data_IF_814636245549
#
_entry.id   IF_814636245549
#
_cell.length_a   1.000
_cell.length_b   1.000
_cell.length_c   1.000
_cell.angle_alpha   90.00
_cell.angle_beta   90.00
_cell.angle_gamma   90.00
#
_symmetry.space_group_name_H-M   'P 1'
#
loop_
_entity.id
_entity.type
_entity.pdbx_description
1 polymer ?
#
# COMPACT_ATOMS: atom_id res chain seq x y z
N UNK A 1 -8.43 13.65 65.95
CA UNK A 1 -9.25 13.73 64.96
C UNK A 1 -9.49 14.74 64.05
N UNK A 2 -9.35 14.63 62.98
CA UNK A 2 -9.40 13.48 61.32
C UNK A 2 -8.46 14.15 60.57
N UNK A 3 -6.95 13.85 60.29
CA UNK A 3 -6.37 14.10 58.59
C UNK A 3 -7.52 12.68 57.95
N UNK A 4 -7.79 14.08 56.95
CA UNK A 4 -8.44 13.21 55.75
C UNK A 4 -7.08 13.17 54.70
N UNK A 5 -6.51 12.41 54.25
CA UNK A 5 -5.53 11.93 53.36
C UNK A 5 -6.41 11.26 52.38
N UNK A 6 -6.46 12.42 50.96
CA UNK A 6 -6.91 11.80 49.50
C UNK A 6 -5.60 11.25 48.92
N UNK A 7 -5.68 10.02 48.79
CA UNK A 7 -4.64 9.12 47.80
C UNK A 7 -4.91 9.53 46.43
N UNK A 8 -3.91 10.26 45.69
CA UNK A 8 -4.21 10.31 43.75
C UNK A 8 -3.85 8.70 43.86
N UNK A 9 -4.41 8.11 43.35
CA UNK A 9 -3.78 7.02 42.30
C UNK A 9 -3.68 7.30 40.80
N UNK A 10 -2.14 7.36 40.96
CA UNK A 10 -1.89 8.01 39.54
C UNK A 10 -2.03 6.54 39.00
N UNK A 11 -3.06 6.43 37.59
CA UNK A 11 -3.13 5.77 36.97
C UNK A 11 -2.32 6.36 35.34
N UNK A 12 -1.32 5.99 34.85
CA UNK A 12 -0.58 5.21 33.73
C UNK A 12 -2.06 5.46 32.55
N UNK A 13 -2.40 6.65 32.25
CA UNK A 13 -3.49 6.84 31.14
C UNK A 13 -2.66 7.62 30.25
N UNK A 14 -2.30 6.89 28.97
CA UNK A 14 -2.14 7.30 27.62
C UNK A 14 -2.78 8.70 27.62
N UNK A 15 -2.49 9.63 27.63
CA UNK A 15 -3.28 10.89 27.23
C UNK A 15 -4.19 10.83 26.04
N UNK A 16 -5.46 10.15 26.26
CA UNK A 16 -6.31 10.90 25.07
C UNK A 16 -6.46 12.06 24.58
N UNK A 17 -6.06 12.32 23.73
CA UNK A 17 -6.08 13.35 23.17
C UNK A 17 -7.61 14.19 22.60
N UNK A 18 -8.17 14.53 23.37
CA UNK A 18 -9.57 15.05 23.39
C UNK A 18 -9.88 15.48 22.38
N UNK A 19 -10.28 14.32 21.42
CA UNK A 19 -11.16 14.85 19.98
C UNK A 19 -11.70 16.28 20.25
N UNK A 20 -11.66 17.76 19.78
CA UNK A 20 -12.06 18.56 19.79
C UNK A 20 -13.78 18.38 18.98
N UNK A 21 -14.92 18.31 19.74
CA UNK A 21 -16.20 18.37 19.40
C UNK A 21 -16.53 19.59 18.65
N UNK A 22 -16.40 19.46 17.33
CA UNK A 22 -16.72 20.26 16.38
C UNK A 22 -15.36 20.92 15.41
N UNK A 23 -14.41 19.85 15.03
CA UNK A 23 -14.25 20.41 13.67
C UNK A 23 -14.24 19.78 12.86
N UNK A 24 -15.55 19.87 12.06
CA UNK A 24 -15.91 19.75 10.71
C UNK A 24 -15.19 19.25 9.69
N UNK A 25 -14.31 19.41 9.84
CA UNK A 25 -13.16 19.68 8.61
C UNK A 25 -12.45 18.63 8.53
N UNK A 26 -12.46 17.79 7.83
CA UNK A 26 -11.45 16.57 7.35
C UNK A 26 -10.65 17.02 6.18
N UNK A 27 -9.14 16.67 6.53
CA UNK A 27 -7.89 16.56 5.43
C UNK A 27 -7.99 15.00 4.92
N UNK A 28 -8.03 14.96 3.80
CA UNK A 28 -7.47 13.89 2.72
C UNK A 28 -6.78 14.10 1.89
N UNK A 29 -5.24 13.15 2.03
CA UNK A 29 -3.89 13.17 1.62
C UNK A 29 -4.59 12.04 0.19
N UNK A 30 -4.12 12.63 -1.55
CA UNK A 30 -4.16 11.60 -2.22
C UNK A 30 -3.07 11.83 -2.62
N UNK A 31 -2.66 10.48 -3.15
CA UNK A 31 -1.20 10.20 -3.58
C UNK A 31 -0.42 10.51 -4.75
N UNK A 32 -1.82 11.30 -6.25
CA UNK A 32 -1.51 11.65 -6.84
C UNK A 32 -2.33 12.46 -7.56
N UNK A 33 -2.05 13.11 -8.42
CA UNK A 33 -2.94 14.63 -9.06
C UNK A 33 -4.31 14.22 -10.61
N UNK A 34 -4.03 13.05 -10.62
CA UNK A 34 -5.52 11.97 -10.86
C UNK A 34 -6.54 11.78 -10.30
N UNK A 35 -6.34 11.61 -9.20
CA UNK A 35 -6.73 11.00 -8.03
C UNK A 35 -8.10 12.42 -7.31
N UNK A 36 -7.25 12.86 -7.37
CA UNK A 36 -7.97 14.71 -7.36
C UNK A 36 -9.01 15.03 -8.34
N UNK A 37 -8.51 14.89 -9.98
CA UNK A 37 -9.46 15.12 -10.61
C UNK A 37 -10.43 14.16 -10.90
N UNK A 38 -10.79 13.44 -10.64
CA UNK A 38 -11.37 12.08 -10.65
C UNK A 38 -12.27 11.93 -9.25
N UNK A 39 -11.37 11.21 -7.99
CA UNK A 39 -12.19 10.89 -6.75
C UNK A 39 -12.43 12.17 -6.19
N UNK A 40 -12.02 13.01 -6.30
CA UNK A 40 -12.35 14.23 -5.00
C UNK A 40 -13.76 14.65 -5.26
N UNK A 41 -13.94 15.10 -6.72
CA UNK A 41 -15.25 15.23 -7.07
C UNK A 41 -16.54 14.56 -6.57
N UNK A 42 -16.22 13.11 -6.80
CA UNK A 42 -17.19 11.68 -6.71
C UNK A 42 -17.32 12.02 -5.08
N UNK A 43 -15.82 12.10 -4.16
CA UNK A 43 -16.59 11.86 -3.00
C UNK A 43 -17.31 13.30 -2.10
N UNK A 44 -17.08 14.73 -3.09
CA UNK A 44 -17.92 15.52 -2.49
C UNK A 44 -19.54 15.54 -3.11
N UNK A 45 -19.39 15.10 -3.96
CA UNK A 45 -21.07 14.69 -4.22
C UNK A 45 -22.13 13.39 -3.32
N UNK A 46 -21.22 12.48 -2.96
CA UNK A 46 -21.54 11.22 -1.94
C UNK A 46 -21.70 11.93 -0.26
N UNK A 47 -20.88 12.95 -0.16
CA UNK A 47 -20.78 13.75 1.18
C UNK A 47 -20.83 15.80 0.93
N UNK A 48 -22.43 16.03 0.42
CA UNK A 48 -22.05 17.16 -0.04
C UNK A 48 -22.42 18.21 1.30
N UNK A 49 -22.39 17.78 2.55
CA UNK A 49 -22.57 18.58 3.84
C UNK A 49 -21.24 18.75 4.52
N UNK A 50 -20.17 17.62 4.46
CA UNK A 50 -18.78 17.40 4.87
C UNK A 50 -17.82 18.67 4.49
N UNK A 51 -17.56 19.40 5.13
CA UNK A 51 -16.07 20.43 4.58
C UNK A 51 -15.09 18.99 4.79
N UNK A 52 -14.03 18.73 3.29
CA UNK A 52 -13.32 18.15 3.21
C UNK A 52 -12.63 18.91 2.38
N UNK A 53 -11.18 19.03 2.83
CA UNK A 53 -10.11 20.02 2.27
C UNK A 53 -8.97 18.26 1.73
N UNK A 54 -8.83 18.39 0.36
CA UNK A 54 -7.71 17.71 -0.67
C UNK A 54 -6.38 17.87 -0.62
N UNK A 55 -5.16 16.96 -0.29
CA UNK A 55 -4.29 17.65 -0.01
C UNK A 55 -3.51 16.34 -1.20
N UNK A 56 -2.64 17.64 -2.05
CA UNK A 56 -2.10 16.21 -3.31
C UNK A 56 -0.60 15.58 -2.23
N UNK A 57 -0.60 14.39 -3.15
CA UNK A 57 0.74 13.95 -2.02
C UNK A 57 1.55 13.39 -3.44
N UNK A 58 2.51 12.73 -2.46
CA UNK A 58 3.54 11.96 -2.73
C UNK A 58 3.51 10.73 -2.84
N UNK A 59 4.09 9.58 -3.69
CA UNK A 59 3.42 8.05 -3.92
C UNK A 59 3.74 7.19 -2.38
N UNK A 60 4.30 7.41 -1.70
CA UNK A 60 5.10 6.68 -0.90
C UNK A 60 4.42 7.70 0.94
N UNK A 61 5.26 7.23 1.80
CA UNK A 61 5.44 7.78 3.50
C UNK A 61 5.91 8.87 3.54
N UNK A 62 7.32 9.38 2.90
CA UNK A 62 7.95 10.54 3.38
C UNK A 62 7.18 11.38 3.80
N UNK A 63 6.14 12.17 2.81
CA UNK A 63 5.86 13.59 3.20
C UNK A 63 4.89 13.03 4.56
N UNK A 64 4.37 12.71 5.17
CA UNK A 64 3.93 11.76 6.39
C UNK A 64 4.97 12.03 7.34
N UNK A 65 5.92 11.89 7.15
CA UNK A 65 7.37 12.06 8.15
C UNK A 65 7.05 13.56 8.61
N UNK A 66 7.23 14.30 7.24
CA UNK A 66 7.62 15.58 7.96
C UNK A 66 5.50 16.22 8.31
N UNK A 67 4.93 16.12 8.04
CA UNK A 67 3.99 16.10 8.57
C UNK A 67 3.53 16.01 10.00
N UNK A 68 4.14 14.35 10.37
CA UNK A 68 4.18 14.22 11.64
C UNK A 68 5.12 14.97 12.90
N UNK A 69 6.30 15.38 12.38
CA UNK A 69 7.14 16.42 12.78
C UNK A 69 6.66 17.71 13.49
N UNK A 70 5.35 18.05 12.80
CA UNK A 70 4.36 19.34 13.01
C UNK A 70 3.19 18.94 13.24
N UNK A 71 3.20 18.15 13.83
CA UNK A 71 1.43 17.31 14.44
C UNK A 71 0.60 18.44 13.37
N UNK A 72 0.72 17.79 12.03
CA UNK A 72 -0.12 18.46 10.96
C UNK A 72 -0.43 16.72 10.23
N UNK A 73 -0.37 15.91 10.71
CA UNK A 73 -0.99 14.62 10.15
C UNK A 73 -2.41 14.72 9.61
N UNK A 74 -2.48 14.71 8.33
CA UNK A 74 -4.28 14.39 8.26
C UNK A 74 -4.78 13.69 8.16
N UNK A 75 -6.59 14.16 7.98
CA UNK A 75 -6.98 12.84 8.68
C UNK A 75 -7.46 11.38 8.12
N UNK A 76 -7.51 11.55 6.92
CA UNK A 76 -7.14 10.37 6.18
C UNK A 76 -6.15 10.57 4.86
N UNK A 77 -4.79 9.51 5.08
CA UNK A 77 -4.14 9.31 4.88
C UNK A 77 -3.87 7.88 3.40
N UNK A 78 -3.63 8.10 2.20
CA UNK A 78 -3.32 7.10 1.50
C UNK A 78 -2.09 7.12 1.12
N UNK A 79 -1.01 5.60 0.37
CA UNK A 79 -0.13 5.50 -0.59
C UNK A 79 -0.11 4.57 -1.64
N UNK A 80 0.78 5.07 -2.46
CA UNK A 80 0.81 3.91 -3.37
C UNK A 80 1.90 2.89 -3.49
N UNK A 81 2.84 3.54 -2.77
CA UNK A 81 3.85 2.25 -2.85
C UNK A 81 3.96 2.13 -0.98
N UNK A 82 3.48 1.08 -1.08
CA UNK A 82 3.07 0.75 0.52
C UNK A 82 4.60 -0.15 0.92
N UNK A 83 4.88 0.31 1.79
CA UNK A 83 5.88 -0.54 2.46
C UNK A 83 5.81 -0.68 3.71
N UNK A 84 6.02 -2.13 4.70
CA UNK A 84 5.30 -2.52 5.83
C UNK A 84 6.53 -1.42 7.19
N UNK A 85 8.12 -1.32 6.41
CA UNK A 85 9.11 -1.09 7.13
C UNK A 85 8.84 0.52 7.22
N UNK A 86 8.21 1.22 6.01
CA UNK A 86 8.53 2.65 6.18
C UNK A 86 6.76 3.44 7.04
N UNK A 87 6.20 2.26 6.95
CA UNK A 87 4.26 2.84 7.52
C UNK A 87 4.89 2.31 9.33
N UNK A 88 6.01 1.67 10.09
CA UNK A 88 6.27 1.79 10.93
C UNK A 88 6.06 2.93 12.37
N UNK A 89 6.55 3.81 11.62
CA UNK A 89 6.50 5.37 12.07
C UNK A 89 5.69 6.05 12.66
N UNK A 90 4.04 5.75 11.50
CA UNK A 90 3.22 5.89 11.30
C UNK A 90 2.25 5.22 12.47
N UNK A 91 2.30 4.06 13.00
CA UNK A 91 1.84 3.22 13.52
C UNK A 91 0.63 3.58 14.69
N UNK A 92 1.67 4.33 15.63
CA UNK A 92 0.99 4.92 16.68
C UNK A 92 -0.07 5.91 16.78
N UNK A 93 0.07 6.57 15.37
CA UNK A 93 -1.14 7.48 14.80
C UNK A 93 -2.23 7.26 13.90
N UNK A 94 -2.00 5.60 13.38
CA UNK A 94 -3.19 5.21 13.02
C UNK A 94 -4.05 4.47 13.14
N UNK A 95 -5.74 4.24 13.05
CA UNK A 95 -6.74 3.49 13.61
C UNK A 95 -6.58 2.53 13.55
N UNK A 96 -6.95 1.44 14.24
CA UNK A 96 -6.81 0.15 14.20
C UNK A 96 -8.77 -0.21 13.46
N UNK A 97 -8.64 -0.79 12.46
CA UNK A 97 -9.75 -1.02 11.47
C UNK A 97 -10.20 -2.52 11.91
N UNK A 98 -9.35 -3.13 12.80
CA UNK A 98 -9.55 -4.75 12.50
C UNK A 98 -11.21 -5.40 13.46
N UNK A 99 -11.68 -4.46 14.40
CA UNK A 99 -12.96 -4.01 14.93
C UNK A 99 -14.05 -3.81 13.76
N UNK A 100 -13.87 -3.45 12.56
CA UNK A 100 -14.76 -2.41 11.88
C UNK A 100 -15.05 -2.67 10.74
N UNK A 101 -16.71 -3.11 10.62
CA UNK A 101 -17.29 -3.61 9.66
C UNK A 101 -16.73 -3.15 8.39
N UNK A 102 -16.05 -2.32 7.97
CA UNK A 102 -15.42 -2.14 6.81
C UNK A 102 -14.54 -3.15 6.42
N UNK A 103 -13.39 -3.71 6.77
CA UNK A 103 -12.68 -4.88 7.11
C UNK A 103 -13.66 -6.02 6.04
N UNK A 104 -14.85 -6.47 6.49
CA UNK A 104 -15.20 -7.51 5.87
C UNK A 104 -15.57 -7.29 4.69
N UNK A 105 -15.27 -6.07 3.78
CA UNK A 105 -16.17 -5.77 2.84
C UNK A 105 -14.22 -6.20 1.66
N UNK A 106 -13.53 -6.54 2.32
CA UNK A 106 -11.98 -7.06 1.65
C UNK A 106 -12.50 -8.42 1.68
N UNK A 107 -11.45 -8.73 0.85
CA UNK A 107 -11.03 -10.39 0.80
C UNK A 107 -10.29 -10.51 1.87
N UNK A 108 -10.25 -11.66 2.77
CA UNK A 108 -9.39 -11.88 4.04
C UNK A 108 -7.51 -11.84 3.59
N UNK A 109 -7.35 -12.42 2.69
CA UNK A 109 -6.19 -12.64 1.88
C UNK A 109 -5.60 -11.38 1.62
N UNK A 110 -6.05 -10.20 0.86
CA UNK A 110 -5.59 -9.02 1.00
C UNK A 110 -5.29 -8.05 2.04
N UNK A 111 -6.09 -8.49 3.23
CA UNK A 111 -6.02 -7.40 4.09
C UNK A 111 -5.31 -8.08 5.37
N UNK A 112 -4.83 -9.70 5.37
CA UNK A 112 -3.51 -10.36 6.02
C UNK A 112 -2.02 -9.19 6.35
N UNK A 113 -1.60 -9.18 4.63
CA UNK A 113 -0.42 -8.46 4.18
C UNK A 113 -0.73 -7.06 5.05
N UNK A 114 -1.91 -6.31 5.94
CA UNK A 114 -1.47 -5.13 6.38
C UNK A 114 -1.75 -5.62 7.75
N UNK A 115 -1.41 -6.58 8.44
CA UNK A 115 -1.46 -6.62 9.98
C UNK A 115 -0.02 -6.63 10.30
N UNK A 116 -0.23 -5.91 11.53
CA UNK A 116 0.93 -5.40 12.35
C UNK A 116 1.21 -6.85 13.41
N UNK A 117 2.10 -6.62 14.02
CA UNK A 117 2.27 -7.57 15.07
C UNK A 117 1.43 -8.00 15.98
N UNK A 118 0.69 -6.60 16.39
CA UNK A 118 -0.67 -6.78 17.43
C UNK A 118 -1.74 -6.99 16.38
N UNK A 119 -1.61 -7.73 15.64
CA UNK A 119 -2.75 -8.36 14.87
C UNK A 119 -3.79 -7.18 14.02
N UNK A 120 -3.58 -5.80 14.40
CA UNK A 120 -4.22 -4.53 14.48
C UNK A 120 -4.37 -4.11 12.64
N UNK A 121 -4.98 -3.76 12.08
CA UNK A 121 -5.73 -3.79 10.41
C UNK A 121 -5.43 -1.95 10.16
N UNK A 122 -4.33 -0.95 10.40
CA UNK A 122 -4.05 -0.13 10.33
C UNK A 122 -3.62 0.84 9.13
N UNK A 123 -4.17 -0.24 7.65
CA UNK A 123 -4.01 0.28 6.27
C UNK A 123 -5.28 -1.09 5.56
N UNK A 124 -6.00 -0.19 4.34
CA UNK A 124 -6.94 -0.67 4.06
C UNK A 124 -6.56 -0.76 2.68
N UNK A 125 -6.63 -1.95 1.40
CA UNK A 125 -5.76 -2.03 0.17
C UNK A 125 -7.18 -1.58 -0.64
N UNK A 126 -6.66 -0.38 -1.04
CA UNK A 126 -7.98 0.37 -2.37
C UNK A 126 -8.13 -0.90 -3.84
N UNK A 127 -6.40 -0.89 -4.30
CA UNK A 127 -6.62 -1.50 -5.33
C UNK A 127 -5.24 -2.28 -5.40
N UNK A 128 -5.60 -3.83 -6.05
CA UNK A 128 -4.43 -4.44 -6.17
C UNK A 128 -3.68 -4.27 -7.77
N UNK A 129 -2.66 -4.04 -7.88
CA UNK A 129 -1.69 -3.95 -9.52
C UNK A 129 -1.18 -5.42 -9.86
N UNK A 130 -1.52 -6.24 -10.65
CA UNK A 130 -0.95 -7.15 -10.54
C UNK A 130 0.27 -6.98 -11.85
N UNK A 131 1.43 -7.50 -11.21
CA UNK A 131 2.26 -7.14 -12.63
C UNK A 131 1.90 -7.86 -13.49
N UNK A 132 2.33 -7.82 -14.50
CA UNK A 132 1.87 -8.50 -16.26
C UNK A 132 2.97 -7.63 -17.39
N UNK A 133 2.83 -8.64 -18.51
CA UNK A 133 3.31 -8.87 -19.55
C UNK A 133 2.27 -8.10 -20.57
N UNK A 134 2.54 -6.97 -21.03
CA UNK A 134 1.69 -6.74 -22.61
C UNK A 134 2.55 -6.42 -23.42
N UNK A 135 1.81 -7.76 -24.21
CA UNK A 135 2.03 -7.81 -25.53
C UNK A 135 1.42 -7.44 -26.86
N UNK A 136 2.24 -6.96 -27.80
CA UNK A 136 1.43 -6.20 -29.33
C UNK A 136 0.90 -7.96 -29.56
N UNK A 137 -0.17 -8.23 -29.83
CA UNK A 137 -1.15 -9.33 -30.55
C UNK A 137 -0.96 -8.98 -32.06
N UNK A 138 -0.55 -8.05 -32.55
CA UNK A 138 -0.47 -7.82 -34.05
C UNK A 138 0.92 -8.09 -34.63
N UNK A 139 2.31 -8.03 -33.65
CA UNK A 139 3.15 -8.60 -34.19
C UNK A 139 3.26 -10.14 -33.54
N UNK A 140 2.61 -10.57 -33.09
CA UNK A 140 2.23 -12.30 -32.83
C UNK A 140 2.19 -12.55 -34.64
N UNK A 141 0.54 -12.22 -34.43
CA UNK A 141 -0.06 -12.36 -35.83
C UNK A 141 0.91 -12.19 -37.14
N UNK A 142 1.14 -11.34 -37.07
CA UNK A 142 1.97 -10.84 -38.47
C UNK A 142 3.36 -11.88 -39.01
N UNK A 143 3.77 -12.45 -37.72
CA UNK A 143 5.16 -13.04 -37.63
C UNK A 143 4.76 -14.91 -37.38
N UNK A 144 3.54 -14.93 -37.46
CA UNK A 144 3.15 -16.20 -37.03
C UNK A 144 3.21 -16.96 -35.70
N UNK A 145 3.90 -15.96 -34.57
CA UNK A 145 4.47 -16.86 -33.87
C UNK A 145 3.05 -16.85 -32.53
N UNK A 146 3.32 -17.85 -31.85
CA UNK A 146 2.09 -18.15 -30.78
C UNK A 146 2.51 -17.39 -29.78
N UNK A 147 1.09 -16.81 -28.93
CA UNK A 147 1.43 -16.54 -27.71
C UNK A 147 1.56 -17.39 -26.68
N UNK A 148 2.90 -17.55 -25.94
CA UNK A 148 3.31 -18.35 -25.08
C UNK A 148 2.51 -18.47 -23.77
N UNK A 149 2.64 -20.16 -23.13
CA UNK A 149 1.67 -20.14 -22.24
C UNK A 149 2.86 -20.46 -20.81
N UNK A 150 4.09 -20.66 -21.36
CA UNK A 150 4.99 -20.91 -20.21
C UNK A 150 6.36 -20.50 -20.87
N UNK A 151 7.54 -20.65 -19.78
CA UNK A 151 8.88 -19.70 -19.75
C UNK A 151 9.61 -20.20 -21.32
N UNK A 152 9.16 -22.00 -21.50
CA UNK A 152 10.12 -22.36 -22.49
C UNK A 152 9.65 -21.74 -23.62
N UNK A 153 8.32 -21.33 -24.07
CA UNK A 153 7.37 -20.78 -25.45
C UNK A 153 8.04 -19.49 -25.79
N UNK A 154 7.48 -18.68 -23.88
CA UNK A 154 8.20 -17.28 -24.27
C UNK A 154 9.68 -17.29 -24.78
N UNK A 155 10.65 -18.12 -24.49
CA UNK A 155 12.33 -18.42 -24.71
C UNK A 155 11.84 -18.18 -26.29
N UNK A 156 11.00 -19.00 -27.07
CA UNK A 156 11.39 -19.65 -27.91
C UNK A 156 10.24 -18.30 -29.19
N UNK A 157 9.26 -17.86 -28.27
CA UNK A 157 8.70 -16.70 -29.00
C UNK A 157 9.88 -15.08 -28.99
N UNK A 158 10.30 -15.06 -28.37
CA UNK A 158 11.66 -14.03 -28.09
C UNK A 158 12.43 -14.21 -28.97
N UNK A 159 13.38 -15.47 -29.44
CA UNK A 159 13.88 -16.33 -30.39
C UNK A 159 13.19 -15.97 -31.68
N UNK A 160 12.13 -16.41 -31.90
CA UNK A 160 11.63 -16.09 -33.42
C UNK A 160 11.47 -14.60 -33.76
N UNK A 161 11.28 -13.56 -32.63
CA UNK A 161 11.61 -12.02 -33.36
C UNK A 161 12.47 -11.41 -33.28
N UNK A 162 13.53 -12.50 -32.53
CA UNK A 162 15.36 -11.68 -32.98
C UNK A 162 15.72 -12.40 -34.21
N UNK A 163 15.04 -13.39 -34.62
CA UNK A 163 15.62 -14.22 -35.92
C UNK A 163 15.22 -13.09 -37.12
N UNK A 164 13.98 -13.00 -36.92
CA UNK A 164 12.94 -11.65 -37.65
C UNK A 164 13.34 -9.93 -37.77
N UNK A 165 14.72 -9.74 -36.41
CA UNK A 165 15.47 -8.67 -36.02
C UNK A 165 14.65 -7.39 -35.39
N UNK A 166 13.57 -8.33 -34.55
CA UNK A 166 12.67 -7.65 -34.14
C UNK A 166 13.23 -7.78 -32.24
N UNK A 167 13.23 -6.76 -31.44
CA UNK A 167 13.40 -6.35 -29.92
C UNK A 167 12.22 -7.44 -29.52
N UNK A 168 11.74 -8.48 -28.86
CA UNK A 168 11.11 -9.08 -28.49
C UNK A 168 10.21 -8.51 -26.96
N UNK A 169 11.15 -7.60 -26.55
CA UNK A 169 10.50 -6.69 -24.82
C UNK A 169 11.10 -5.47 -24.85
N UNK A 170 10.87 -4.77 -23.99
CA UNK A 170 11.60 -3.46 -23.71
C UNK A 170 11.24 -3.89 -21.91
N UNK A 171 12.37 -3.76 -21.61
CA UNK A 171 12.27 -3.65 -19.73
C UNK A 171 13.34 -2.56 -19.10
N UNK A 172 12.82 -1.98 -18.15
CA UNK A 172 13.70 -0.85 -17.49
C UNK A 172 14.49 -1.46 -16.49
N UNK A 173 15.43 -2.18 -17.06
CA UNK A 173 16.28 -2.85 -15.62
C UNK A 173 17.75 -2.19 -15.21
N UNK A 174 17.56 -0.71 -15.85
CA UNK A 174 18.44 0.49 -15.05
C UNK A 174 17.55 0.72 -13.39
N UNK A 175 15.90 -0.09 -13.55
CA UNK A 175 15.43 0.77 -12.46
C UNK A 175 15.74 -0.52 -10.99
N UNK A 176 15.57 0.16 -10.22
CA UNK A 176 15.83 -1.11 -9.07
C UNK A 176 14.41 -1.90 -8.74
N UNK A 177 13.94 -1.06 -8.99
CA UNK A 177 12.61 -1.58 -8.73
C UNK A 177 11.58 -2.90 -9.79
N UNK A 178 12.19 -2.12 -10.71
CA UNK A 178 11.78 -3.41 -12.16
C UNK A 178 12.55 -4.51 -12.39
N UNK A 179 14.01 -4.89 -11.45
CA UNK A 179 14.69 -5.48 -11.10
C UNK A 179 13.85 -6.37 -10.09
N UNK A 180 13.25 -6.02 -8.72
CA UNK A 180 12.98 -6.54 -8.20
C UNK A 180 11.75 -6.93 -8.02
N UNK A 181 10.54 -6.93 -9.13
CA UNK A 181 9.90 -7.43 -10.14
C UNK A 181 9.84 -8.83 -10.42
N UNK A 182 11.26 -8.20 -11.48
CA UNK A 182 11.37 -9.98 -11.95
C UNK A 182 12.15 -10.91 -10.97
N UNK A 183 13.01 -10.40 -10.20
CA UNK A 183 12.59 -11.49 -9.03
C UNK A 183 11.50 -12.07 -8.23
N UNK A 184 10.74 -11.38 -8.50
CA UNK A 184 9.81 -11.75 -6.93
C UNK A 184 9.06 -12.48 -8.06
N UNK A 185 8.52 -12.37 -9.62
CA UNK A 185 8.33 -13.15 -10.77
C UNK A 185 8.97 -14.51 -10.65
N UNK A 186 10.35 -14.79 -10.92
CA UNK A 186 11.27 -15.76 -10.61
C UNK A 186 10.88 -16.59 -9.66
N UNK A 187 10.70 -16.05 -8.85
CA UNK A 187 10.40 -17.19 -7.07
C UNK A 187 8.75 -16.64 -6.84
N UNK A 188 8.61 -16.61 -7.86
CA UNK A 188 6.57 -16.44 -7.94
C UNK A 188 6.23 -17.96 -6.58
N UNK A 189 6.89 -19.46 -7.04
CA UNK A 189 6.31 -20.35 -6.28
C UNK A 189 6.65 -20.49 -5.04
N UNK A 190 7.67 -20.23 -4.55
CA UNK A 190 8.19 -19.46 -3.12
C UNK A 190 7.47 -18.77 -2.88
N UNK A 191 6.80 -17.41 -2.94
CA UNK A 191 6.34 -16.28 -2.61
C UNK A 191 4.99 -16.74 -2.59
N UNK A 192 4.17 -17.60 -3.07
CA UNK A 192 2.92 -18.09 -3.13
C UNK A 192 2.60 -18.80 -1.77
N UNK A 193 3.62 -19.42 -1.37
CA UNK A 193 3.73 -20.34 -0.38
C UNK A 193 3.65 -19.92 0.55
N UNK A 194 2.78 -20.92 2.12
CA UNK A 194 2.50 -20.31 3.37
C UNK A 194 3.74 -19.75 3.38
N UNK A 195 4.64 -20.42 2.69
CA UNK A 195 5.96 -20.20 3.98
C UNK A 195 7.26 -19.20 3.30
N UNK A 196 6.47 -18.56 2.05
CA UNK A 196 7.03 -17.94 1.86
C UNK A 196 6.30 -16.53 1.82
N UNK A 197 4.57 -16.41 2.28
CA UNK A 197 3.92 -15.54 2.68
C UNK A 197 4.93 -14.76 4.42
N UNK A 198 4.43 -16.33 5.12
CA UNK A 198 5.21 -16.09 6.39
C UNK A 198 6.54 -15.17 6.49
N UNK A 199 7.57 -15.40 5.77
CA UNK A 199 8.90 -15.17 5.57
C UNK A 199 9.14 -13.78 4.82
N UNK A 200 8.17 -13.26 4.07
CA UNK A 200 8.37 -12.11 3.25
C UNK A 200 7.89 -11.24 4.41
N UNK A 201 6.66 -11.52 5.03
CA UNK A 201 6.03 -10.49 6.00
C UNK A 201 7.23 -10.38 7.47
N UNK A 202 7.37 -11.46 7.83
CA UNK A 202 8.93 -11.07 9.12
C UNK A 202 9.86 -10.25 8.30
N UNK A 203 10.34 -10.21 7.02
CA UNK A 203 11.58 -9.54 6.63
C UNK A 203 10.55 -7.74 6.27
N UNK A 204 9.77 -8.02 5.75
CA UNK A 204 9.12 -6.44 5.72
C UNK A 204 8.75 -5.84 7.10
N UNK A 205 8.61 -6.41 7.91
CA UNK A 205 8.25 -5.91 9.43
C UNK A 205 9.45 -6.11 10.25
N UNK A 206 10.81 -7.22 9.91
CA UNK A 206 11.77 -6.54 10.49
C UNK A 206 11.97 -5.09 11.17
N UNK A 207 12.32 -4.98 12.33
CA UNK A 207 12.95 -3.96 12.93
C UNK A 207 14.16 -3.07 12.56
N UNK A 208 15.19 -4.04 12.62
CA UNK A 208 16.15 -3.97 11.99
C UNK A 208 16.65 -4.44 10.85
N UNK A 209 17.13 -3.22 9.99
CA UNK A 209 17.42 -3.28 8.58
C UNK A 209 18.50 -4.67 8.20
N UNK A 210 17.97 -5.20 7.27
CA UNK A 210 18.98 -6.26 6.78
C UNK A 210 19.84 -5.94 5.80
#
# INVERSE_FOLDING_TARGET
>A
GVLVATAVLSGCGQSKKEVSKNDDHLTVYLWENRLMKNIAPYIHEQFPDQDIEFIIGNNDTDLYSYFKEHDELPDIITVRRFSGTDAQDLQPYLMDFASYDVVSKYYSYAVQYYKNEEDEIQWLPICGIPQTIIANKTLFDQYGVKIPENYEEYVQACQQFYDNGIKPYSMDLGEDWSNNEIIQAAAIGEFTSLDGIEWRNGAETAADEV
#
